data_IF_405724036505
#
_entry.id   IF_405724036505
#
_cell.length_a   1.000
_cell.length_b   1.000
_cell.length_c   1.000
_cell.angle_alpha   90.00
_cell.angle_beta   90.00
_cell.angle_gamma   90.00
#
_symmetry.space_group_name_H-M   'P 1'
#
loop_
_entity.id
_entity.type
_entity.pdbx_description
1 polymer ?
#
# COMPACT_ATOMS: atom_id res chain seq x y z
N UNK A 1 3.81 17.66 10.51
CA UNK A 1 4.25 16.50 9.79
C UNK A 1 5.22 16.01 9.35
N UNK A 2 5.56 14.51 8.80
CA UNK A 2 7.12 14.13 8.62
C UNK A 2 6.70 13.78 7.45
N UNK A 3 8.06 13.64 7.05
CA UNK A 3 7.98 13.34 5.48
C UNK A 3 8.84 12.14 5.30
N UNK A 4 8.79 11.08 4.11
CA UNK A 4 9.74 10.45 4.09
C UNK A 4 9.50 10.11 2.27
N UNK A 5 11.15 9.77 1.47
CA UNK A 5 11.06 10.07 0.19
C UNK A 5 11.18 8.53 0.07
N UNK A 6 10.03 7.82 -1.23
CA UNK A 6 10.52 6.70 -1.54
C UNK A 6 10.67 6.30 -3.04
N UNK A 7 11.48 5.93 -3.72
CA UNK A 7 11.26 5.64 -5.25
C UNK A 7 10.90 4.35 -5.34
N UNK A 8 9.68 4.48 -6.61
CA UNK A 8 8.82 3.07 -7.11
C UNK A 8 9.57 2.76 -8.49
N UNK A 9 9.66 1.82 -9.30
CA UNK A 9 9.86 1.73 -10.29
C UNK A 9 8.45 1.77 -11.40
N UNK A 10 8.45 2.17 -12.24
CA UNK A 10 7.67 2.82 -13.36
C UNK A 10 6.46 1.52 -13.23
N UNK A 11 6.18 -0.12 -12.99
CA UNK A 11 5.57 -0.66 -12.49
C UNK A 11 4.32 -0.65 -11.18
N UNK A 12 5.37 -0.03 -10.07
CA UNK A 12 4.91 0.20 -9.21
C UNK A 12 3.90 1.14 -8.80
N UNK A 13 4.34 2.06 -9.83
CA UNK A 13 3.62 3.75 -9.62
C UNK A 13 2.63 3.47 -10.63
N UNK A 14 2.51 2.54 -11.67
CA UNK A 14 1.65 2.18 -12.69
C UNK A 14 0.31 1.06 -11.88
N UNK A 15 0.54 0.24 -10.88
CA UNK A 15 0.08 -0.09 -10.18
C UNK A 15 -1.10 0.84 -9.14
N UNK A 16 -0.42 1.76 -8.45
CA UNK A 16 -1.06 2.67 -7.77
C UNK A 16 -1.88 3.52 -8.39
N UNK A 17 -1.55 3.57 -9.64
CA UNK A 17 -2.42 4.52 -10.49
C UNK A 17 -3.65 3.69 -10.54
N UNK A 18 -3.40 2.18 -11.23
CA UNK A 18 -4.56 1.64 -11.38
C UNK A 18 -5.25 1.80 -10.22
N UNK A 19 -4.97 1.40 -8.78
CA UNK A 19 -5.84 1.32 -7.59
C UNK A 19 -6.44 2.26 -7.43
N UNK A 20 -5.87 3.59 -8.08
CA UNK A 20 -6.43 4.87 -7.69
C UNK A 20 -7.98 4.80 -8.33
N UNK A 21 -7.67 4.33 -10.08
CA UNK A 21 -8.79 4.21 -11.48
C UNK A 21 -9.90 3.64 -10.94
N UNK A 22 -9.21 2.64 -10.45
CA UNK A 22 -10.35 1.06 -9.37
C UNK A 22 -11.47 1.41 -8.55
N UNK A 23 -10.43 2.20 -7.58
CA UNK A 23 -11.10 3.00 -6.40
C UNK A 23 -12.16 3.79 -7.20
N UNK A 24 -12.10 4.74 -7.64
CA UNK A 24 -12.81 5.96 -8.33
C UNK A 24 -13.93 5.74 -9.28
N UNK A 25 -13.33 4.49 -9.65
CA UNK A 25 -14.68 4.15 -11.60
C UNK A 25 -15.28 2.90 -10.93
N UNK A 26 -14.99 2.27 -9.94
CA UNK A 26 -15.55 0.89 -9.79
C UNK A 26 -16.76 1.03 -8.49
N UNK A 27 -15.92 1.47 -7.51
CA UNK A 27 -16.37 1.58 -5.81
C UNK A 27 -16.87 3.25 -5.68
N UNK A 28 -16.55 4.09 -6.40
CA UNK A 28 -17.24 5.70 -6.07
C UNK A 28 -16.29 6.12 -5.08
N UNK A 29 -14.98 5.50 -4.94
CA UNK A 29 -13.71 6.23 -3.87
C UNK A 29 -13.12 7.24 -4.52
N UNK A 30 -13.13 8.48 -4.46
CA UNK A 30 -12.37 9.39 -4.86
C UNK A 30 -11.32 9.79 -4.04
N UNK A 31 -9.95 9.22 -3.81
CA UNK A 31 -8.93 9.19 -3.08
C UNK A 31 -7.59 9.32 -4.01
N UNK A 32 -6.62 10.53 -3.39
CA UNK A 32 -5.41 10.74 -4.03
C UNK A 32 -4.56 9.43 -3.96
N UNK A 33 -3.18 9.56 -4.33
CA UNK A 33 -2.01 8.95 -4.32
C UNK A 33 -1.61 8.46 -2.80
N UNK A 34 -1.64 10.10 -2.35
CA UNK A 34 -1.36 9.81 -0.91
C UNK A 34 -2.25 9.28 0.39
N UNK A 35 -3.50 9.06 -0.06
CA UNK A 35 -4.13 8.35 0.95
C UNK A 35 -4.12 6.84 0.75
N UNK A 36 -4.28 6.09 -0.72
CA UNK A 36 -3.19 5.00 -0.65
C UNK A 36 -2.86 4.31 -0.19
N UNK A 37 -1.10 5.35 -0.10
CA UNK A 37 -0.08 5.01 0.75
C UNK A 37 -0.23 4.90 2.30
N UNK A 38 -0.79 5.91 2.75
CA UNK A 38 -1.68 5.59 3.73
C UNK A 38 -2.15 4.76 4.53
N UNK A 39 -3.27 4.45 3.72
CA UNK A 39 -4.09 3.64 4.29
C UNK A 39 -3.04 2.00 3.87
N UNK A 40 -2.47 1.93 2.83
CA UNK A 40 -1.57 0.90 2.55
C UNK A 40 -0.69 0.41 4.30
N UNK A 41 -0.19 1.80 4.01
CA UNK A 41 0.62 1.51 5.66
C UNK A 41 0.17 0.82 7.21
N UNK A 42 -1.10 1.56 7.00
CA UNK A 42 -1.94 1.17 8.39
C UNK A 42 -2.19 -0.46 8.38
N UNK A 43 -3.24 -0.89 7.02
CA UNK A 43 -3.00 -2.19 6.92
C UNK A 43 -2.10 -2.80 7.06
N UNK A 44 -0.72 -2.83 6.43
CA UNK A 44 0.39 -3.78 6.75
C UNK A 44 0.87 -3.78 7.98
N UNK A 45 1.08 -2.40 8.66
CA UNK A 45 1.39 -2.14 10.27
C UNK A 45 0.61 -3.28 11.00
N UNK A 46 -0.79 -3.34 11.01
CA UNK A 46 -1.80 -3.87 11.46
C UNK A 46 -1.69 -5.42 11.65
N UNK A 47 -1.20 -5.91 10.34
CA UNK A 47 -1.27 -6.70 10.09
C UNK A 47 0.19 -7.84 10.92
N UNK A 48 0.77 -7.09 10.80
CA UNK A 48 2.53 -7.35 11.14
C UNK A 48 2.48 -7.46 12.52
N UNK A 49 1.97 -6.21 13.45
CA UNK A 49 1.52 -6.32 14.88
C UNK A 49 0.61 -7.49 15.31
N UNK A 50 -0.32 -8.00 14.58
CA UNK A 50 -1.18 -9.45 14.65
C UNK A 50 -0.73 -10.49 14.71
N UNK A 51 0.19 -10.76 13.40
CA UNK A 51 0.74 -11.94 12.87
C UNK A 51 1.71 -12.06 12.97
N UNK A 52 2.90 -11.74 13.37
CA UNK A 52 4.82 -11.44 13.57
C UNK A 52 5.07 -12.03 12.19
N UNK A 53 5.81 -13.15 12.93
CA UNK A 53 6.46 -13.99 11.69
C UNK A 53 5.62 -14.41 10.72
N UNK A 54 3.83 -14.67 10.69
CA UNK A 54 3.21 -15.07 9.87
C UNK A 54 2.43 -13.85 8.80
N UNK A 55 2.83 -12.80 8.84
CA UNK A 55 2.33 -11.03 9.05
C UNK A 55 2.52 -11.50 7.09
N UNK A 56 1.82 -10.91 6.34
CA UNK A 56 2.51 -10.63 4.93
C UNK A 56 3.35 -9.68 5.06
N UNK A 57 3.67 -9.08 5.31
CA UNK A 57 5.40 -8.33 5.26
C UNK A 57 6.45 -9.27 5.26
N UNK A 58 6.20 -10.11 6.96
CA UNK A 58 7.62 -11.00 7.13
C UNK A 58 7.80 -11.66 6.00
N UNK A 59 6.84 -12.41 5.57
CA UNK A 59 6.64 -13.91 4.81
C UNK A 59 7.15 -12.99 3.40
N UNK A 60 6.45 -11.92 2.52
CA UNK A 60 6.75 -11.22 1.37
C UNK A 60 8.44 -10.97 1.58
N UNK A 61 9.07 -10.44 2.70
CA UNK A 61 10.56 -10.13 3.36
C UNK A 61 11.29 -11.04 2.91
N UNK A 62 10.70 -12.69 3.20
CA UNK A 62 12.28 -13.83 3.19
C UNK A 62 11.47 -14.20 2.14
N UNK A 63 10.70 -13.76 1.01
CA UNK A 63 10.68 -14.11 -0.05
C UNK A 63 9.72 -15.48 -0.34
N UNK A 64 8.76 -15.43 0.09
CA UNK A 64 8.29 -17.05 0.43
C UNK A 64 6.93 -16.51 -0.03
#
# INVERSE_FOLDING_TARGET
DEKITVYLSPDELFDIDQARLTLRGDLGLAVDRGRIVRESIAVIVADLEAKGDQSILARRLRGI
#
